data_IF_575037451630
#
_entry.id   IF_575037451630
#
_cell.length_a   1.000
_cell.length_b   1.000
_cell.length_c   1.000
_cell.angle_alpha   90.00
_cell.angle_beta   90.00
_cell.angle_gamma   90.00
#
_symmetry.space_group_name_H-M   'P 1'
#
loop_
_entity.id
_entity.type
_entity.pdbx_description
1 polymer ?
#
# COMPACT_ATOMS: atom_id res chain seq x y z
N UNK A 1 -1.53 33.96 13.92
CA UNK A 1 -0.75 32.88 14.74
C UNK A 1 -1.30 31.38 15.35
N UNK A 2 -0.60 30.42 14.83
CA UNK A 2 -1.52 29.11 15.21
C UNK A 2 -1.52 29.20 16.68
N UNK A 3 -2.52 28.33 17.29
CA UNK A 3 -1.83 28.44 18.82
C UNK A 3 -0.94 28.29 19.48
N UNK A 4 -0.33 27.44 18.81
CA UNK A 4 1.10 26.36 19.66
C UNK A 4 2.35 27.55 19.23
N UNK A 5 2.29 28.44 18.11
CA UNK A 5 3.74 29.49 18.11
C UNK A 5 3.27 30.41 19.10
N UNK A 6 1.82 30.53 19.88
CA UNK A 6 1.91 31.66 20.59
C UNK A 6 1.99 31.17 22.28
N UNK A 7 2.02 29.94 21.95
CA UNK A 7 2.28 29.36 23.65
C UNK A 7 3.72 29.02 23.90
N UNK A 8 4.62 28.87 22.56
CA UNK A 8 6.02 27.88 22.96
C UNK A 8 6.94 28.87 22.54
N UNK A 9 6.26 30.03 21.33
CA UNK A 9 7.60 30.78 20.56
C UNK A 9 8.32 30.00 19.63
N UNK A 10 7.89 29.14 19.28
CA UNK A 10 8.76 28.22 18.44
C UNK A 10 7.38 27.84 17.17
N UNK A 11 7.80 27.55 15.77
CA UNK A 11 7.29 27.34 14.76
C UNK A 11 6.72 26.36 14.84
N UNK A 12 5.39 26.12 14.50
CA UNK A 12 4.52 24.57 14.96
C UNK A 12 5.83 24.05 13.46
N UNK A 13 6.19 22.90 13.94
CA UNK A 13 6.81 21.63 12.90
C UNK A 13 5.78 20.73 12.78
N UNK A 14 5.13 20.37 11.53
CA UNK A 14 4.62 19.63 11.38
C UNK A 14 5.49 18.61 10.52
N UNK A 15 4.71 16.95 11.23
CA UNK A 15 5.50 15.81 11.25
C UNK A 15 6.62 15.60 10.12
N UNK A 16 5.71 16.25 8.78
CA UNK A 16 6.38 16.71 7.53
C UNK A 16 8.07 17.17 7.44
N UNK A 17 8.04 18.09 8.39
CA UNK A 17 9.43 19.14 8.43
C UNK A 17 10.24 18.24 9.58
N UNK A 18 10.54 16.75 9.87
CA UNK A 18 11.65 16.52 10.30
C UNK A 18 12.76 16.22 10.38
N UNK A 19 13.45 17.07 8.71
CA UNK A 19 14.08 16.66 8.22
C UNK A 19 15.64 17.59 8.73
N UNK A 20 16.60 16.23 9.47
CA UNK A 20 17.98 17.14 9.73
C UNK A 20 18.44 17.09 8.73
N UNK A 21 19.07 18.19 7.93
CA UNK A 21 20.11 18.13 6.79
C UNK A 21 21.46 18.32 7.37
N UNK A 22 21.77 16.87 7.46
CA UNK A 22 23.16 16.70 8.26
C UNK A 22 24.13 15.32 7.38
N UNK A 23 23.29 14.32 7.60
CA UNK A 23 23.66 13.35 7.47
C UNK A 23 23.94 12.26 5.68
N UNK A 24 22.98 13.27 4.81
CA UNK A 24 22.41 12.95 3.32
C UNK A 24 23.25 12.55 2.72
N UNK A 25 24.60 12.73 2.44
CA UNK A 25 25.78 13.17 2.01
C UNK A 25 27.13 11.96 1.72
N UNK A 26 26.35 10.86 2.79
CA UNK A 26 27.39 10.38 3.01
C UNK A 26 26.87 8.69 2.68
N UNK A 27 25.79 8.41 2.07
CA UNK A 27 24.78 6.88 2.16
C UNK A 27 25.57 6.80 0.68
N UNK A 28 26.25 5.44 1.10
CA UNK A 28 27.18 4.96 0.18
C UNK A 28 26.19 4.88 -1.09
N UNK A 29 26.80 4.91 -2.68
CA UNK A 29 25.72 4.29 -3.82
C UNK A 29 24.98 2.86 -3.52
N UNK A 30 25.94 2.15 -2.58
CA UNK A 30 25.74 0.14 -2.64
C UNK A 30 24.14 0.61 -1.46
N UNK A 31 24.15 1.16 -0.68
CA UNK A 31 22.77 1.39 0.51
C UNK A 31 21.74 1.79 -0.79
N UNK A 32 22.18 3.15 -2.06
CA UNK A 32 20.86 3.30 -2.69
C UNK A 32 20.95 2.09 -3.62
N UNK A 33 21.28 1.46 -4.05
CA UNK A 33 20.91 0.47 -4.66
C UNK A 33 20.36 -0.83 -4.17
N UNK A 34 20.92 -1.27 -3.10
CA UNK A 34 20.00 -1.70 -2.25
C UNK A 34 18.54 -1.26 -2.17
N UNK A 35 18.60 -0.36 -1.21
CA UNK A 35 17.11 0.15 -1.18
C UNK A 35 16.53 0.33 -2.75
N UNK A 36 16.54 0.66 -3.41
CA UNK A 36 15.96 1.09 -4.95
C UNK A 36 15.47 -0.51 -5.36
N UNK A 37 16.44 -1.20 -5.07
CA UNK A 37 15.82 -3.15 -5.50
C UNK A 37 14.86 -3.59 -4.55
N UNK A 38 15.23 -2.86 -3.03
CA UNK A 38 13.76 -3.42 -2.44
C UNK A 38 12.57 -2.55 -2.73
N UNK A 39 12.46 -1.71 -2.90
CA UNK A 39 11.66 -1.17 -3.47
C UNK A 39 11.15 -1.23 -5.01
N UNK A 40 11.77 -1.57 -5.93
CA UNK A 40 11.61 -2.60 -6.92
C UNK A 40 10.78 -3.73 -6.55
N UNK A 41 10.94 -4.56 -5.61
CA UNK A 41 10.29 -5.70 -5.11
C UNK A 41 9.03 -5.53 -4.33
N UNK A 42 8.94 -4.37 -3.46
CA UNK A 42 7.85 -4.41 -3.20
C UNK A 42 6.64 -3.94 -4.33
N UNK A 43 7.29 -3.20 -4.69
CA UNK A 43 6.45 -2.52 -6.19
C UNK A 43 5.42 -3.86 -7.03
N UNK A 44 6.66 -4.83 -7.24
CA UNK A 44 6.60 -5.84 -8.06
C UNK A 44 5.21 -6.99 -7.34
N UNK A 45 5.87 -7.19 -5.56
CA UNK A 45 4.26 -7.69 -4.88
C UNK A 45 3.08 -7.10 -5.04
N UNK A 46 2.63 -5.57 -5.04
CA UNK A 46 1.66 -5.25 -4.68
C UNK A 46 1.13 -5.08 -5.80
N UNK A 47 1.66 -4.85 -7.31
CA UNK A 47 1.55 -5.41 -8.15
C UNK A 47 0.79 -6.70 -8.68
N UNK A 48 1.09 -7.11 -8.30
CA UNK A 48 0.65 -9.19 -8.28
C UNK A 48 -0.52 -9.13 -7.49
N UNK A 49 -0.29 -8.88 -6.00
CA UNK A 49 -1.50 -8.65 -5.14
C UNK A 49 -2.98 -7.60 -5.81
N UNK A 50 -2.85 -6.14 -6.63
CA UNK A 50 -3.78 -5.87 -7.19
C UNK A 50 -4.37 -6.26 -8.18
N UNK A 51 -3.22 -7.07 -8.77
CA UNK A 51 -3.96 -7.67 -10.42
C UNK A 51 -4.60 -9.14 -9.89
N UNK A 52 -4.12 -10.17 -8.90
CA UNK A 52 -5.42 -10.46 -8.27
C UNK A 52 -6.69 -10.33 -7.76
N UNK A 53 -6.61 -9.38 -7.07
CA UNK A 53 -8.05 -8.30 -6.54
C UNK A 53 -8.47 -7.94 -7.59
N UNK A 54 -7.93 -7.42 -8.92
CA UNK A 54 -8.69 -6.68 -9.82
C UNK A 54 -9.50 -8.41 -10.69
N UNK A 55 -8.42 -8.86 -10.93
CA UNK A 55 -9.35 -10.48 -11.81
C UNK A 55 -10.42 -11.35 -10.73
N UNK A 56 -10.40 -10.79 -9.25
CA UNK A 56 -11.38 -11.71 -8.67
C UNK A 56 -13.08 -10.71 -8.85
N UNK A 57 -12.53 -8.90 -8.71
CA UNK A 57 -13.38 -8.31 -9.20
C UNK A 57 -14.63 -8.19 -10.53
N UNK A 58 -13.46 -8.36 -11.54
CA UNK A 58 -13.99 -7.95 -12.94
C UNK A 58 -14.26 -9.79 -13.00
N UNK A 59 -14.25 -10.52 -12.44
CA UNK A 59 -14.60 -11.78 -12.68
C UNK A 59 -16.57 -11.59 -12.58
N UNK A 60 -16.04 -11.37 -11.16
CA UNK A 60 -17.58 -11.16 -10.18
C UNK A 60 -18.37 -9.98 -10.64
N UNK A 61 -17.89 -9.28 -11.59
CA UNK A 61 -18.63 -7.48 -12.22
C UNK A 61 -19.63 -8.64 -13.12
N UNK A 62 -19.65 -9.42 -13.81
CA UNK A 62 -20.96 -10.13 -14.59
C UNK A 62 -21.03 -11.43 -13.74
N UNK A 63 -22.64 -11.70 -13.74
CA UNK A 63 -22.90 -13.37 -13.28
C UNK A 63 -21.89 -14.25 -13.56
N UNK A 64 -21.63 -14.92 -13.05
CA UNK A 64 -20.44 -16.12 -13.27
C UNK A 64 -21.94 -17.68 -13.63
N UNK A 65 -21.41 -17.81 -15.13
CA UNK A 65 -21.47 -18.97 -15.89
C UNK A 65 -20.98 -20.26 -15.85
N UNK A 66 -21.44 -20.97 -15.59
CA UNK A 66 -20.88 -22.66 -15.31
C UNK A 66 -21.53 -23.24 -16.26
N UNK A 67 -20.60 -24.32 -16.81
CA UNK A 67 -21.06 -25.35 -17.54
C UNK A 67 -21.37 -26.54 -16.40
N UNK A 68 -21.96 -27.53 -17.14
CA UNK A 68 -22.30 -29.37 -16.84
C UNK A 68 -21.01 -30.35 -16.54
N UNK A 69 -21.08 -30.01 -15.35
CA UNK A 69 -19.91 -30.79 -14.52
C UNK A 69 -18.48 -29.86 -13.68
N UNK A 70 -18.92 -28.60 -13.63
CA UNK A 70 -17.91 -28.00 -12.81
C UNK A 70 -18.33 -28.09 -11.48
N UNK A 71 -17.40 -28.09 -10.34
CA UNK A 71 -17.94 -28.23 -8.95
C UNK A 71 -18.18 -26.84 -8.70
N UNK A 72 -19.01 -26.37 -7.94
CA UNK A 72 -19.22 -25.28 -7.19
C UNK A 72 -19.44 -25.24 -5.51
N UNK A 73 -19.19 -24.12 -5.41
CA UNK A 73 -19.71 -24.09 -3.38
C UNK A 73 -20.88 -23.11 -3.35
N UNK A 74 -21.76 -23.87 -2.52
CA UNK A 74 -23.29 -23.01 -2.49
C UNK A 74 -22.78 -22.84 -1.00
N UNK A 75 -22.85 -21.23 -0.97
CA UNK A 75 -23.46 -20.53 0.57
C UNK A 75 -24.84 -20.98 1.12
N UNK A 76 -24.20 -21.65 1.93
CA UNK A 76 -26.28 -21.67 2.35
C UNK A 76 -25.72 -21.03 3.87
N UNK A 77 -27.00 -20.24 4.31
CA UNK A 77 -27.39 -19.80 5.06
C UNK A 77 -28.55 -20.17 6.13
N UNK A 78 -28.64 -20.51 7.68
CA UNK A 78 -29.22 -21.76 7.87
C UNK A 78 -30.51 -20.64 8.53
N UNK A 79 -31.56 -21.47 7.81
CA UNK A 79 -33.38 -20.71 8.32
C UNK A 79 -33.36 -21.39 9.40
N UNK A 80 -33.36 -20.67 10.24
CA UNK A 80 -34.47 -21.42 11.79
C UNK A 80 -35.92 -20.48 11.67
#
# INVERSE_FOLDING_TARGET
MAPYEALYERRCQTPLCWYQDGESMIVAPKMVQQTTDKVKQIRARLKVTQDCQKSYADNRRRPLEFEAGEHVFLRVTPTT
#
